data_IF_869471833245
#
_entry.id   IF_869471833245
#
_cell.length_a   1.000
_cell.length_b   1.000
_cell.length_c   1.000
_cell.angle_alpha   90.00
_cell.angle_beta   90.00
_cell.angle_gamma   90.00
#
_symmetry.space_group_name_H-M   'P 1'
#
loop_
_entity.id
_entity.type
_entity.pdbx_description
1 polymer ?
#
# COMPACT_ATOMS: atom_id res chain seq x y z
N UNK A 1 -2.99 14.04 -2.54
CA UNK A 1 -2.38 13.60 -4.06
C UNK A 1 -1.47 14.58 -4.84
N UNK A 2 -0.72 14.37 -5.37
CA UNK A 2 0.17 15.57 -5.74
C UNK A 2 -0.27 16.35 -7.05
N UNK A 3 0.60 17.74 -7.04
CA UNK A 3 0.20 18.63 -7.87
C UNK A 3 -0.11 18.03 -9.27
N UNK A 4 0.73 17.37 -9.70
CA UNK A 4 0.79 16.67 -11.22
C UNK A 4 -0.60 15.59 -11.56
N UNK A 5 -0.86 15.16 -10.28
CA UNK A 5 -2.14 14.06 -10.57
C UNK A 5 -3.35 14.85 -10.39
N UNK A 6 -3.32 15.66 -9.53
CA UNK A 6 -4.53 16.45 -9.46
C UNK A 6 -4.89 17.38 -10.77
N UNK A 7 -4.24 17.84 -11.34
CA UNK A 7 -4.04 18.71 -12.89
C UNK A 7 -4.91 17.55 -13.29
N UNK A 8 -4.04 16.22 -13.69
CA UNK A 8 -4.58 15.14 -14.40
C UNK A 8 -6.41 14.68 -14.25
N UNK A 9 -6.13 14.27 -13.08
CA UNK A 9 -7.65 14.39 -12.64
C UNK A 9 -8.84 15.17 -13.22
N UNK A 10 -8.18 17.08 -12.88
CA UNK A 10 -8.98 17.42 -13.64
C UNK A 10 -9.64 17.41 -14.45
N UNK A 11 -8.33 17.43 -15.28
CA UNK A 11 -8.81 17.38 -17.13
C UNK A 11 -9.14 15.90 -17.02
N UNK A 12 -9.38 15.19 -16.60
CA UNK A 12 -10.31 13.53 -16.95
C UNK A 12 -11.59 13.80 -16.83
N UNK A 13 -11.75 14.91 -15.27
CA UNK A 13 -13.18 14.88 -15.06
C UNK A 13 -13.85 15.98 -15.92
N UNK A 14 -13.19 16.91 -16.30
CA UNK A 14 -13.36 18.28 -17.38
C UNK A 14 -14.13 17.85 -19.17
N UNK A 15 -13.15 16.51 -19.02
CA UNK A 15 -14.04 15.96 -20.60
C UNK A 15 -15.02 14.71 -20.55
N UNK A 16 -15.34 14.85 -19.59
CA UNK A 16 -16.31 13.89 -18.80
C UNK A 16 -16.21 12.60 -18.93
N UNK A 17 -14.85 11.78 -18.38
CA UNK A 17 -14.50 10.55 -18.71
C UNK A 17 -14.54 10.12 -17.41
N UNK A 18 -14.81 8.47 -17.09
CA UNK A 18 -14.76 7.52 -16.00
C UNK A 18 -13.50 7.56 -15.62
N UNK A 19 -12.92 7.53 -14.16
CA UNK A 19 -11.78 7.41 -13.53
C UNK A 19 -12.06 6.04 -13.17
N UNK A 20 -11.85 5.20 -14.49
CA UNK A 20 -11.73 3.78 -14.27
C UNK A 20 -10.04 3.25 -13.62
N UNK A 21 -10.07 2.51 -13.14
CA UNK A 21 -8.50 1.75 -12.43
C UNK A 21 -7.68 1.94 -13.28
N UNK A 22 -7.86 1.67 -14.91
CA UNK A 22 -6.67 1.90 -15.71
C UNK A 22 -6.59 3.53 -15.88
N UNK A 23 -7.33 4.28 -15.92
CA UNK A 23 -6.87 5.58 -15.70
C UNK A 23 -6.15 6.24 -14.68
N UNK A 24 -6.32 5.54 -13.80
CA UNK A 24 -6.24 6.18 -12.31
C UNK A 24 -4.57 5.36 -11.96
N UNK A 25 -4.30 4.36 -12.68
CA UNK A 25 -3.25 3.43 -12.86
C UNK A 25 -2.33 4.54 -13.98
N UNK A 26 -2.50 4.82 -15.26
CA UNK A 26 -1.93 5.82 -16.43
C UNK A 26 -1.68 6.89 -15.82
N UNK A 27 -2.33 8.06 -14.98
CA UNK A 27 -2.03 9.09 -13.79
C UNK A 27 -1.09 8.79 -13.12
N UNK A 28 -1.08 7.97 -11.94
CA UNK A 28 -0.63 7.30 -10.85
C UNK A 28 1.42 7.19 -11.82
N UNK A 29 1.29 6.67 -12.84
CA UNK A 29 2.68 6.54 -13.87
C UNK A 29 2.91 7.30 -13.82
N UNK A 30 2.41 8.29 -14.98
CA UNK A 30 2.65 9.74 -15.48
C UNK A 30 3.18 10.67 -14.07
N UNK A 31 2.42 10.98 -12.85
CA UNK A 31 2.82 11.41 -12.25
C UNK A 31 3.75 11.38 -10.78
N UNK A 32 4.61 9.90 -11.46
CA UNK A 32 5.09 8.71 -10.30
C UNK A 32 4.39 8.81 -9.03
N UNK A 33 3.29 8.75 -9.25
CA UNK A 33 3.04 8.79 -7.83
C UNK A 33 1.93 7.29 -7.59
N UNK A 34 2.01 6.96 -6.11
CA UNK A 34 1.54 5.19 -6.10
C UNK A 34 -0.24 5.47 -6.26
N UNK A 35 -0.49 4.41 -7.12
CA UNK A 35 -1.58 4.16 -7.51
C UNK A 35 -3.15 3.62 -6.49
N UNK A 36 -2.53 3.12 -5.61
CA UNK A 36 -3.59 3.07 -4.39
C UNK A 36 -3.66 4.35 -3.66
N UNK A 37 -2.78 5.37 -3.30
CA UNK A 37 -3.19 5.75 -2.35
C UNK A 37 -3.71 7.35 -3.64
N UNK A 38 -3.63 7.23 -4.72
CA UNK A 38 -4.34 8.15 -5.61
C UNK A 38 -5.85 7.79 -5.52
N UNK A 39 -5.96 6.56 -5.97
CA UNK A 39 -7.28 5.63 -5.79
C UNK A 39 -7.93 6.19 -4.56
N UNK A 40 -7.39 5.70 -3.15
CA UNK A 40 -8.19 6.44 -2.26
C UNK A 40 -8.88 7.46 -1.94
N UNK A 41 -7.65 8.69 -2.68
CA UNK A 41 -7.69 10.09 -2.41
C UNK A 41 -9.04 10.27 -3.33
N UNK A 42 -8.91 9.77 -4.50
CA UNK A 42 -9.86 10.15 -5.16
C UNK A 42 -11.73 9.52 -5.19
N UNK A 43 -11.71 8.34 -4.38
CA UNK A 43 -12.55 7.89 -3.63
C UNK A 43 -13.23 8.82 -2.47
N UNK A 44 -12.26 8.66 -1.66
CA UNK A 44 -12.75 10.07 -0.54
C UNK A 44 -12.95 11.32 -0.92
N UNK A 45 -12.82 11.63 -2.30
CA UNK A 45 -13.48 13.11 -3.05
C UNK A 45 -14.93 13.01 -3.18
N UNK A 46 -15.81 11.85 -3.16
CA UNK A 46 -16.93 11.43 -3.97
C UNK A 46 -16.79 11.29 -5.12
N UNK A 47 -15.79 10.72 -5.98
CA UNK A 47 -15.90 10.45 -7.69
C UNK A 47 -17.21 8.97 -7.41
N UNK A 48 -18.09 9.27 -8.63
CA UNK A 48 -18.89 8.15 -8.87
C UNK A 48 -18.27 7.26 -9.05
N UNK A 49 -17.62 6.35 -8.38
CA UNK A 49 -16.98 5.23 -9.19
C UNK A 49 -18.29 3.88 -9.36
N UNK A 50 -18.69 3.80 -10.40
CA UNK A 50 -19.60 2.48 -10.61
C UNK A 50 -19.10 1.76 -10.99
N UNK A 51 -19.07 0.65 -10.62
CA UNK A 51 -18.11 -0.76 -11.00
C UNK A 51 -17.40 -2.02 -9.40
N UNK A 52 -18.70 -2.53 -8.92
CA UNK A 52 -18.27 -3.58 -8.26
C UNK A 52 -16.83 -4.25 -7.93
N UNK A 53 -16.62 -4.28 -6.82
CA UNK A 53 -16.39 -5.01 -5.81
C UNK A 53 -16.70 -4.96 -4.54
N UNK A 54 -18.04 -4.75 -3.68
CA UNK A 54 -18.06 -4.11 -2.18
C UNK A 54 -17.30 -5.23 -1.37
N UNK A 55 -16.38 -5.28 -0.84
CA UNK A 55 -16.07 -5.73 0.92
C UNK A 55 -15.76 -4.31 1.80
N UNK A 56 -16.49 -4.12 2.48
CA UNK A 56 -16.92 -2.96 3.69
C UNK A 56 -14.79 -2.43 4.06
N UNK A 57 -14.61 -1.76 3.72
CA UNK A 57 -13.19 -1.49 4.69
C UNK A 57 -13.26 -0.41 4.98
N UNK A 58 -13.82 -0.49 6.29
CA UNK A 58 -14.76 0.64 7.48
C UNK A 58 -13.93 1.31 7.58
N UNK A 59 -14.13 3.31 7.64
CA UNK A 59 -13.25 4.07 7.58
C UNK A 59 -11.89 4.09 9.42
N UNK A 60 -10.93 4.62 9.17
CA UNK A 60 -10.57 5.30 9.66
C UNK A 60 -10.67 6.02 10.82
N UNK A 61 -11.26 6.13 11.94
CA UNK A 61 -11.51 6.98 12.72
C UNK A 61 -10.37 7.13 13.95
N UNK A 62 -9.68 7.38 14.00
CA UNK A 62 -8.45 7.94 14.91
C UNK A 62 -8.97 7.48 16.14
N UNK A 63 -8.65 6.53 16.45
CA UNK A 63 -8.55 6.35 18.12
C UNK A 63 -7.65 4.64 18.36
N UNK A 64 -7.18 4.91 19.23
CA UNK A 64 -5.78 3.90 19.70
C UNK A 64 -6.91 2.53 20.41
N UNK A 65 -6.86 1.43 19.45
CA UNK A 65 -7.22 0.32 20.49
C UNK A 65 -6.55 -0.73 20.08
N UNK A 66 -5.60 -1.13 21.34
CA UNK A 66 -4.96 -2.24 21.43
C UNK A 66 -6.06 -3.47 21.22
N UNK A 67 -6.03 -4.03 20.21
CA UNK A 67 -6.50 -5.18 19.80
C UNK A 67 -5.49 -6.10 20.20
N UNK A 68 -5.63 -7.23 21.24
CA UNK A 68 -4.83 -8.35 21.34
C UNK A 68 -4.95 -9.05 19.75
N UNK A 69 -4.88 -8.55 18.60
CA UNK A 69 -4.34 -9.19 17.68
C UNK A 69 -3.17 -9.77 17.01
N UNK A 70 -2.88 -10.73 16.40
CA UNK A 70 -1.44 -10.44 15.82
C UNK A 70 -1.51 -9.17 14.96
N UNK A 71 0.04 -8.39 15.57
CA UNK A 71 0.46 -7.46 14.64
C UNK A 71 1.72 -7.31 13.82
N UNK A 72 1.69 -6.83 13.00
CA UNK A 72 3.24 -6.86 12.57
C UNK A 72 3.46 -5.38 11.90
N UNK A 73 4.79 -4.50 12.18
CA UNK A 73 5.13 -3.40 11.95
C UNK A 73 6.27 -3.82 11.02
N UNK A 74 6.30 -2.97 9.52
CA UNK A 74 7.17 -2.75 9.03
C UNK A 74 8.05 -1.91 9.44
N UNK A 75 9.75 -2.05 9.88
CA UNK A 75 10.62 -1.23 9.83
C UNK A 75 11.10 -0.17 9.35
N UNK A 76 10.97 -0.69 8.08
CA UNK A 76 11.45 0.34 7.07
C UNK A 76 10.78 1.91 7.05
N UNK A 77 9.05 1.70 7.48
CA UNK A 77 8.54 2.86 7.36
C UNK A 77 7.51 2.89 8.65
N UNK A 78 7.33 2.12 9.81
CA UNK A 78 6.56 2.19 10.61
C UNK A 78 4.61 1.68 10.69
N UNK A 79 5.02 1.39 9.15
CA UNK A 79 3.30 0.79 8.97
C UNK A 79 3.38 -0.30 9.77
N UNK A 80 1.71 -0.51 10.33
CA UNK A 80 1.23 -1.70 11.00
C UNK A 80 0.56 -2.21 10.54
N UNK A 81 0.04 -3.35 10.38
CA UNK A 81 -0.38 -4.71 9.48
C UNK A 81 -1.20 -5.68 10.59
N UNK A 82 -2.33 -6.05 9.97
CA UNK A 82 -3.12 -7.19 11.32
C UNK A 82 -3.30 -8.09 9.95
N UNK A 83 -2.41 -8.48 8.88
CA UNK A 83 -1.81 -9.77 8.04
C UNK A 83 -0.79 -9.63 8.04
N UNK A 84 -0.10 -10.95 7.78
CA UNK A 84 1.27 -11.19 7.65
C UNK A 84 1.64 -10.78 5.94
N UNK A 85 0.42 -11.15 4.90
CA UNK A 85 0.34 -11.26 4.00
C UNK A 85 0.44 -10.04 3.15
N UNK A 86 -0.35 -9.22 3.78
CA UNK A 86 -0.64 -7.80 3.22
C UNK A 86 1.28 -6.92 3.82
N UNK A 87 1.96 -7.54 5.03
CA UNK A 87 3.41 -6.64 4.69
C UNK A 87 4.19 -7.45 4.08
N UNK A 88 3.77 -8.73 3.56
CA UNK A 88 5.13 -9.23 2.76
C UNK A 88 4.73 -8.55 1.42
N UNK A 89 3.78 -8.06 1.19
CA UNK A 89 3.29 -7.49 -0.59
C UNK A 89 3.61 -6.07 -0.51
N UNK A 90 3.55 -5.56 1.16
CA UNK A 90 3.78 -4.72 0.93
C UNK A 90 5.30 -3.71 0.68
N UNK A 91 6.43 -4.98 1.39
CA UNK A 91 7.85 -5.04 1.40
C UNK A 91 8.20 -5.25 0.08
N UNK A 92 7.46 -6.07 -0.61
CA UNK A 92 7.98 -6.86 -1.71
C UNK A 92 7.50 -5.76 -3.01
N UNK A 93 6.48 -4.89 -2.83
CA UNK A 93 5.89 -3.74 -3.47
C UNK A 93 7.59 -2.50 -3.77
N UNK A 94 7.36 -1.95 -2.74
CA UNK A 94 8.55 -0.83 -2.08
C UNK A 94 9.59 -1.55 -2.73
N UNK A 95 10.44 -2.54 -2.38
CA UNK A 95 11.56 -3.36 -3.35
C UNK A 95 11.24 -3.15 -4.55
N UNK A 96 10.66 -3.63 -5.15
CA UNK A 96 9.95 -3.50 -6.82
C UNK A 96 10.08 -1.78 -7.37
N UNK A 97 9.47 -1.02 -6.44
CA UNK A 97 9.83 0.40 -6.22
C UNK A 97 10.83 1.15 -6.04
N UNK A 98 12.29 0.09 -5.94
CA UNK A 98 13.55 0.50 -5.36
C UNK A 98 13.69 1.17 -4.40
N UNK A 99 12.73 1.48 -3.38
CA UNK A 99 13.01 1.80 -2.33
C UNK A 99 14.23 1.74 -1.34
N UNK A 100 14.87 2.25 -1.15
CA UNK A 100 16.48 1.95 0.11
C UNK A 100 15.47 1.21 1.19
N UNK A 101 15.24 2.00 1.50
CA UNK A 101 14.76 1.32 3.23
C UNK A 101 14.31 -0.23 3.22
N UNK A 102 13.49 -0.57 2.25
CA UNK A 102 12.92 -1.58 2.38
C UNK A 102 13.45 -2.11 1.33
N UNK A 103 14.18 -1.70 0.61
CA UNK A 103 15.62 -3.16 0.09
C UNK A 103 16.31 -3.51 1.01
N UNK A 104 17.01 -2.83 2.02
CA UNK A 104 17.89 -2.71 3.31
C UNK A 104 16.80 -4.12 4.05
N UNK A 105 15.68 -4.00 4.48
CA UNK A 105 14.80 -4.70 5.04
C UNK A 105 14.31 -6.02 4.27
N UNK A 106 14.79 -5.76 3.39
CA UNK A 106 14.38 -7.21 2.66
C UNK A 106 15.58 -7.93 2.34
N UNK A 107 16.83 -7.59 2.26
CA UNK A 107 18.00 -8.00 2.58
C UNK A 107 18.38 -8.49 3.76
N UNK A 108 17.72 -7.73 4.67
CA UNK A 108 17.99 -7.84 6.24
C UNK A 108 17.59 -9.57 6.50
N UNK A 109 15.93 -9.90 6.43
CA UNK A 109 15.17 -10.66 6.11
C UNK A 109 15.43 -11.97 5.22
N UNK A 110 16.23 -11.82 4.42
CA UNK A 110 16.79 -12.54 3.26
C UNK A 110 17.81 -13.72 3.74
N UNK A 111 18.27 -12.79 4.89
CA UNK A 111 20.02 -13.41 5.45
C UNK A 111 19.54 -13.87 7.10
N UNK A 112 18.68 -13.59 7.46
CA UNK A 112 17.69 -14.61 8.12
C UNK A 112 17.65 -15.93 8.00
N UNK A 113 16.75 -15.82 6.63
CA UNK A 113 16.69 -16.86 5.89
C UNK A 113 17.52 -17.65 5.64
N UNK A 114 18.54 -17.88 5.15
CA UNK A 114 19.72 -18.54 4.70
C UNK A 114 20.28 -19.20 6.49
N UNK A 115 20.16 -18.06 7.00
CA UNK A 115 21.15 -18.66 8.25
C UNK A 115 20.01 -19.45 9.00
N UNK A 116 18.51 -19.55 8.97
CA UNK A 116 17.64 -20.35 9.64
C UNK A 116 16.63 -21.22 8.94
N UNK A 117 17.16 -21.02 7.77
CA UNK A 117 16.26 -22.58 6.95
C UNK A 117 15.12 -22.46 6.79
N UNK A 118 14.55 -21.15 7.16
CA UNK A 118 13.14 -20.70 7.22
C UNK A 118 12.37 -20.25 6.03
N UNK A 119 10.73 -20.40 6.01
CA UNK A 119 10.84 -19.61 4.83
C UNK A 119 10.61 -18.23 5.11
N UNK A 120 10.80 -17.19 3.43
CA UNK A 120 11.08 -15.98 4.13
C UNK A 120 9.40 -15.55 5.43
N UNK A 121 7.85 -16.02 4.59
CA UNK A 121 7.11 -15.60 5.44
C UNK A 121 6.83 -16.10 6.70
N UNK A 122 7.91 -17.21 7.20
CA UNK A 122 8.16 -17.35 8.71
C UNK A 122 9.19 -16.40 9.43
N UNK A 123 10.12 -16.25 8.77
CA UNK A 123 11.02 -15.05 8.94
C UNK A 123 10.53 -13.78 9.02
N UNK A 124 9.84 -13.17 8.59
CA UNK A 124 8.90 -11.79 8.99
C UNK A 124 8.06 -11.93 9.73
N UNK A 125 7.04 -12.68 10.30
CA UNK A 125 5.84 -13.29 11.06
C UNK A 125 7.09 -13.04 12.39
N UNK A 126 7.79 -13.95 12.50
CA UNK A 126 8.92 -13.78 13.51
C UNK A 126 9.16 -12.41 14.30
N UNK A 127 10.25 -12.02 13.39
CA UNK A 127 10.81 -11.09 13.16
C UNK A 127 10.25 -9.18 13.33
N UNK A 128 8.88 -9.37 12.44
CA UNK A 128 8.17 -7.84 12.40
C UNK A 128 6.73 -7.76 12.95
N UNK A 129 7.08 -8.91 13.91
CA UNK A 129 5.78 -8.59 15.27
C UNK A 129 6.22 -7.30 16.06
N UNK A 130 4.90 -6.69 15.80
CA UNK A 130 4.62 -5.96 16.93
C UNK A 130 4.95 -7.04 18.60
#
# INVERSE_FOLDING_TARGET
MNECSSKLVEIVKSVGAPLTIEVVKSIAMLCRENTYNLWYELASEGANIIGATQTPLIESKKEKISVEGPCWRCEACGKTFTDIRHLVNHITFYVRQRDKAHIELYQKMKKIVNEKRKTFTEVVMESLRC
#
